data_IF_920672107990
#
_entry.id   IF_920672107990
#
_cell.length_a   1.000
_cell.length_b   1.000
_cell.length_c   1.000
_cell.angle_alpha   90.00
_cell.angle_beta   90.00
_cell.angle_gamma   90.00
#
_symmetry.space_group_name_H-M   'P 1'
#
loop_
_entity.id
_entity.type
_entity.pdbx_description
1 polymer ?
#
# COMPACT_ATOMS: atom_id res chain seq x y z
N UNK A 1 -32.53 -1.42 -1.31
CA UNK A 1 -30.95 -0.91 -0.55
C UNK A 1 -30.44 -0.53 -1.70
N UNK A 2 -30.42 0.61 -2.02
CA UNK A 2 -29.11 1.35 -3.18
C UNK A 2 -27.98 2.00 -1.70
N UNK A 3 -27.19 1.26 -1.85
CA UNK A 3 -25.63 1.25 -0.83
C UNK A 3 -24.47 1.20 -1.75
N UNK A 4 -23.84 3.36 -2.08
CA UNK A 4 -22.83 2.46 -2.99
C UNK A 4 -21.43 1.99 -2.58
N UNK A 5 -21.47 0.89 -3.16
CA UNK A 5 -20.19 0.02 -3.22
C UNK A 5 -18.87 0.69 -3.48
N UNK A 6 -17.95 0.24 -2.48
CA UNK A 6 -16.69 0.99 -2.58
C UNK A 6 -16.01 0.46 -3.28
N UNK A 7 -15.24 0.61 -4.59
CA UNK A 7 -14.45 0.10 -5.36
C UNK A 7 -13.58 -0.58 -4.65
N UNK A 8 -12.97 -1.94 -5.03
CA UNK A 8 -11.88 -2.79 -4.65
C UNK A 8 -10.84 -2.35 -4.70
N UNK A 9 -9.65 -1.53 -4.02
CA UNK A 9 -8.69 -1.63 -3.99
C UNK A 9 -7.64 -2.50 -4.19
N UNK A 10 -6.71 -2.69 -4.84
CA UNK A 10 -5.87 -3.51 -5.10
C UNK A 10 -4.50 -3.19 -4.36
N UNK A 11 -3.33 -3.74 -3.37
CA UNK A 11 -2.18 -3.32 -3.03
C UNK A 11 -1.12 -4.26 -3.32
N UNK A 12 -0.07 -3.69 -3.50
CA UNK A 12 1.20 -4.68 -3.87
C UNK A 12 1.46 -5.82 -2.12
N UNK A 13 1.08 -6.83 -2.32
CA UNK A 13 1.31 -7.89 -1.27
C UNK A 13 2.78 -7.78 -0.67
N UNK A 14 3.36 -7.87 -1.45
CA UNK A 14 4.52 -7.86 -1.42
C UNK A 14 5.07 -6.52 0.01
N UNK A 15 5.01 -5.46 -0.43
CA UNK A 15 5.30 -4.52 0.26
C UNK A 15 4.26 -4.22 1.58
N UNK A 16 2.84 -5.40 1.27
CA UNK A 16 1.96 -5.38 2.41
C UNK A 16 2.91 -6.19 3.47
N UNK A 17 3.44 -7.06 3.26
CA UNK A 17 4.06 -7.99 4.05
C UNK A 17 5.40 -7.62 4.21
N UNK A 18 6.20 -6.68 3.55
CA UNK A 18 7.07 -6.17 4.58
C UNK A 18 7.01 -5.29 5.80
N UNK A 19 6.24 -4.50 5.18
CA UNK A 19 5.54 -3.45 6.57
C UNK A 19 4.61 -4.19 7.41
N UNK A 20 4.32 -5.03 7.63
CA UNK A 20 3.66 -5.96 8.55
C UNK A 20 4.74 -6.61 9.74
N UNK A 21 5.67 -7.05 8.93
CA UNK A 21 7.59 -7.91 9.32
C UNK A 21 7.80 -6.32 10.34
N UNK A 22 8.41 -5.07 9.53
CA UNK A 22 8.85 -4.53 9.90
C UNK A 22 8.35 -3.83 10.97
N UNK A 23 7.07 -3.54 11.28
CA UNK A 23 5.95 -2.79 12.43
C UNK A 23 5.27 -3.98 13.49
N UNK A 24 5.46 -5.01 13.11
CA UNK A 24 4.77 -6.31 13.58
C UNK A 24 3.66 -6.14 13.93
N UNK A 25 3.12 -5.78 12.93
CA UNK A 25 1.04 -5.53 12.71
C UNK A 25 0.63 -6.23 11.77
N UNK A 26 -0.55 -6.67 11.69
CA UNK A 26 -1.54 -7.40 11.18
C UNK A 26 -1.79 -6.35 9.70
N UNK A 27 -1.30 -7.50 8.27
CA UNK A 27 -1.78 -6.83 7.16
C UNK A 27 -3.23 -5.78 6.74
N UNK A 28 -4.17 -6.21 7.98
CA UNK A 28 -5.53 -5.61 7.60
C UNK A 28 -4.65 -4.08 8.50
N UNK A 29 -4.49 -3.93 9.79
CA UNK A 29 -3.78 -2.71 10.38
C UNK A 29 -3.26 -1.83 9.27
N UNK A 30 -2.05 -2.73 8.13
CA UNK A 30 -1.42 -2.08 7.21
C UNK A 30 -2.19 -1.13 6.22
N UNK A 31 -3.66 -2.21 5.94
CA UNK A 31 -4.40 -2.20 4.91
C UNK A 31 -5.15 -0.37 5.45
N UNK A 32 -5.68 -0.75 6.52
CA UNK A 32 -6.25 0.19 7.50
C UNK A 32 -5.58 1.67 7.25
N UNK A 33 -3.91 1.51 7.80
CA UNK A 33 -3.33 2.76 7.72
C UNK A 33 -3.43 3.77 6.40
N UNK A 34 -3.40 2.51 5.46
CA UNK A 34 -3.14 3.09 3.72
C UNK A 34 -4.35 3.85 3.50
N UNK A 35 -6.00 3.38 3.67
CA UNK A 35 -7.06 3.60 3.69
C UNK A 35 -7.17 5.09 4.22
N UNK A 36 -6.50 5.73 5.19
CA UNK A 36 -6.60 6.53 6.27
C UNK A 36 -7.54 6.71 7.23
N UNK A 37 -7.83 4.99 7.90
CA UNK A 37 -8.78 4.99 8.93
C UNK A 37 -8.59 4.74 10.29
N UNK A 38 -6.53 5.03 10.11
CA UNK A 38 -6.37 5.10 11.52
C UNK A 38 -5.43 6.56 11.58
N UNK A 39 -5.37 6.87 12.55
CA UNK A 39 -4.74 8.80 12.29
C UNK A 39 -3.69 8.61 13.30
N UNK A 40 -2.83 7.33 13.95
CA UNK A 40 -1.93 7.48 14.41
C UNK A 40 -0.34 8.21 13.78
N UNK A 41 0.53 8.39 14.64
CA UNK A 41 1.84 8.66 14.29
C UNK A 41 2.24 7.82 13.32
N UNK A 42 2.49 6.31 13.70
CA UNK A 42 2.76 5.15 13.76
C UNK A 42 1.89 4.79 12.25
N UNK A 43 0.26 4.93 12.07
CA UNK A 43 -0.09 4.60 10.63
C UNK A 43 0.63 5.46 10.03
N UNK A 44 0.69 7.01 10.26
CA UNK A 44 1.41 7.90 9.13
C UNK A 44 2.65 7.48 8.38
N UNK A 45 3.24 6.80 8.93
CA UNK A 45 4.81 6.39 9.09
C UNK A 45 4.25 5.37 7.79
N UNK A 46 3.68 4.22 8.34
CA UNK A 46 3.09 3.13 7.47
C UNK A 46 3.22 3.24 6.34
N UNK A 47 2.25 4.32 6.55
CA UNK A 47 1.33 4.83 5.00
C UNK A 47 2.56 5.78 4.33
N UNK A 48 3.22 6.37 4.24
CA UNK A 48 4.49 7.04 4.02
C UNK A 48 4.90 5.79 3.15
N UNK A 49 5.72 5.01 4.05
CA UNK A 49 6.60 3.69 3.39
C UNK A 49 5.74 3.09 2.74
N UNK A 50 4.70 2.62 2.78
CA UNK A 50 4.34 1.75 1.58
C UNK A 50 4.22 2.72 0.35
N UNK A 51 3.67 4.34 0.32
CA UNK A 51 3.46 4.94 -0.99
C UNK A 51 4.93 5.20 -1.97
N UNK A 52 6.07 5.00 -0.56
CA UNK A 52 7.42 5.21 -1.60
C UNK A 52 7.87 4.40 -1.86
N UNK A 53 7.51 2.91 -1.35
CA UNK A 53 8.13 1.67 -2.10
C UNK A 53 7.22 1.36 -3.04
N UNK A 54 5.86 1.21 -2.97
CA UNK A 54 4.94 0.85 -4.16
C UNK A 54 5.45 2.03 -5.31
N UNK A 55 5.44 3.10 -5.22
CA UNK A 55 5.63 4.18 -6.07
C UNK A 55 7.62 3.52 -6.84
N UNK A 56 8.38 3.72 -6.43
CA UNK A 56 9.31 2.80 -7.33
C UNK A 56 9.24 1.79 -7.75
N UNK A 57 8.45 0.41 -7.10
CA UNK A 57 8.30 -0.94 -7.78
C UNK A 57 7.76 -0.27 -9.19
N UNK A 58 6.50 0.23 -8.84
CA UNK A 58 5.67 1.12 -10.53
C UNK A 58 6.25 1.17 -11.55
N UNK A 59 7.59 2.44 -10.95
CA UNK A 59 8.67 2.76 -11.67
C UNK A 59 9.30 1.98 -12.11
N UNK A 60 9.67 1.34 -11.53
CA UNK A 60 10.80 -0.29 -12.42
C UNK A 60 10.23 -0.75 -13.16
N UNK A 61 9.03 -1.21 -12.70
CA UNK A 61 7.94 -1.81 -14.23
C UNK A 61 7.67 -0.97 -15.11
N UNK A 62 7.58 0.04 -14.74
CA UNK A 62 7.18 1.22 -15.94
C UNK A 62 9.09 1.59 -17.13
N UNK A 63 10.40 1.12 -16.63
CA UNK A 63 10.82 0.94 -17.09
C UNK A 63 11.15 0.43 -17.79
N UNK A 64 10.88 -0.57 -17.64
CA UNK A 64 11.35 -2.44 -18.03
C UNK A 64 10.21 -2.63 -18.90
N UNK A 65 9.10 -2.16 -19.12
CA UNK A 65 8.30 -2.08 -19.92
C UNK A 65 8.69 -1.11 -20.96
N UNK A 66 9.18 -0.25 -20.92
CA UNK A 66 10.06 1.15 -21.67
C UNK A 66 11.16 0.32 -22.67
N UNK A 67 11.82 -0.35 -22.14
CA UNK A 67 13.22 -0.96 -22.90
C UNK A 67 12.78 -2.16 -23.55
N UNK A 68 11.45 -2.67 -23.78
CA UNK A 68 11.05 -3.68 -24.56
C UNK A 68 10.49 -3.25 -25.91
N UNK A 69 10.30 -1.82 -26.03
CA UNK A 69 9.30 -1.07 -27.38
C UNK A 69 11.14 -0.41 -27.82
#
# INVERSE_FOLDING_TARGET
MNKPTKKRQTYNVEVINALTEEFEVSSQFVRQCIRKEKHSLTADNIRKKYNEMAGASLNAIKNFKKNLI
#
